data_IF_189854125539
#
_entry.id   IF_189854125539
#
_cell.length_a   1.000
_cell.length_b   1.000
_cell.length_c   1.000
_cell.angle_alpha   90.00
_cell.angle_beta   90.00
_cell.angle_gamma   90.00
#
_symmetry.space_group_name_H-M   'P 1'
#
loop_
_entity.id
_entity.type
_entity.pdbx_description
1 polymer ?
#
# COMPACT_ATOMS: atom_id res chain seq x y z
N UNK A 1 23.70 -8.62 -24.35
CA UNK A 1 22.62 -8.22 -23.32
C UNK A 1 21.36 -8.31 -24.43
N UNK A 2 20.15 -8.55 -24.10
CA UNK A 2 19.35 -8.52 -24.65
C UNK A 2 18.65 -7.07 -24.76
N UNK A 3 18.82 -6.24 -24.25
CA UNK A 3 18.48 -4.68 -23.95
C UNK A 3 19.19 -4.32 -25.31
N UNK A 4 20.44 -4.37 -25.42
CA UNK A 4 21.53 -3.71 -25.80
C UNK A 4 21.30 -4.16 -27.52
N UNK A 5 21.06 -5.94 -27.56
CA UNK A 5 20.25 -6.37 -28.79
C UNK A 5 18.91 -5.19 -29.37
N UNK A 6 18.57 -5.05 -29.30
CA UNK A 6 17.50 -4.13 -29.15
C UNK A 6 17.33 -2.64 -29.62
N UNK A 7 18.96 -2.44 -29.23
CA UNK A 7 19.15 -1.07 -29.52
C UNK A 7 18.76 -0.22 -28.51
N UNK A 8 18.84 -0.43 -27.34
CA UNK A 8 18.45 0.28 -26.17
C UNK A 8 19.58 0.14 -24.95
N UNK A 9 19.76 1.24 -24.48
CA UNK A 9 20.92 1.31 -23.54
C UNK A 9 20.36 0.79 -21.72
N UNK A 10 20.92 -0.37 -21.22
CA UNK A 10 20.08 -1.56 -20.52
C UNK A 10 20.38 -0.71 -19.23
N UNK A 11 21.43 0.05 -18.92
CA UNK A 11 21.04 0.83 -17.78
C UNK A 11 20.10 2.08 -17.75
N UNK A 12 20.14 2.45 -19.03
CA UNK A 12 18.31 3.82 -18.86
C UNK A 12 17.73 3.18 -18.88
N UNK A 13 17.29 2.03 -19.53
CA UNK A 13 15.81 1.61 -19.69
C UNK A 13 16.04 0.57 -17.82
N UNK A 14 16.94 0.41 -17.63
CA UNK A 14 16.74 -0.59 -16.30
C UNK A 14 16.26 0.87 -14.60
N UNK A 15 16.94 1.83 -15.18
CA UNK A 15 16.48 3.55 -14.19
C UNK A 15 14.84 3.38 -14.61
N UNK A 16 14.83 3.62 -15.78
CA UNK A 16 13.11 3.87 -16.24
C UNK A 16 11.97 3.10 -15.86
N UNK A 17 12.44 1.68 -15.79
CA UNK A 17 11.84 0.56 -14.93
C UNK A 17 10.89 0.83 -13.34
N UNK A 18 12.17 1.36 -12.87
CA UNK A 18 11.52 1.64 -11.78
C UNK A 18 11.53 3.52 -11.18
N UNK A 19 11.19 4.09 -12.61
CA UNK A 19 10.99 5.57 -12.37
C UNK A 19 12.00 6.43 -11.67
N UNK A 20 13.14 6.26 -12.17
CA UNK A 20 14.48 6.82 -11.53
C UNK A 20 15.22 6.81 -12.43
N UNK A 21 14.60 7.25 -13.60
CA UNK A 21 15.77 7.71 -14.89
C UNK A 21 16.27 8.87 -14.60
N UNK A 22 15.65 10.17 -13.93
CA UNK A 22 15.70 11.75 -13.27
C UNK A 22 16.44 12.28 -14.87
N UNK A 23 15.85 11.51 -16.34
CA UNK A 23 16.35 12.52 -17.06
C UNK A 23 16.32 14.01 -16.91
N UNK A 24 16.85 15.41 -17.33
CA UNK A 24 16.89 16.54 -17.26
C UNK A 24 15.69 17.18 -18.35
N UNK A 25 14.51 18.22 -18.77
CA UNK A 25 13.95 18.06 -19.20
C UNK A 25 12.93 16.94 -19.72
N UNK A 26 12.70 15.87 -18.91
CA UNK A 26 11.85 14.98 -19.01
C UNK A 26 11.20 14.20 -17.77
N UNK A 27 11.04 14.87 -16.64
CA UNK A 27 10.62 14.55 -15.29
C UNK A 27 9.46 13.46 -15.82
N UNK A 28 8.36 13.51 -16.80
CA UNK A 28 7.65 12.92 -17.04
C UNK A 28 7.69 11.67 -17.55
N UNK A 29 9.11 11.18 -17.97
CA UNK A 29 9.27 9.80 -18.26
C UNK A 29 9.27 8.93 -16.93
N UNK A 30 9.79 9.38 -15.85
CA UNK A 30 9.61 8.84 -14.63
C UNK A 30 8.57 8.63 -14.25
N UNK A 31 7.34 9.70 -14.46
CA UNK A 31 6.15 9.98 -13.82
C UNK A 31 5.26 8.71 -14.51
N UNK A 32 5.23 8.58 -15.83
CA UNK A 32 4.91 7.19 -16.92
C UNK A 32 4.47 6.53 -15.77
N UNK A 33 5.88 5.95 -15.06
CA UNK A 33 6.11 5.07 -14.71
C UNK A 33 5.11 4.51 -12.95
N UNK A 34 6.18 5.94 -12.73
CA UNK A 34 5.83 6.11 -10.78
C UNK A 34 5.49 7.80 -10.67
N UNK A 35 4.11 7.91 -10.74
CA UNK A 35 3.17 9.18 -9.70
C UNK A 35 2.06 8.63 -9.69
N UNK A 36 1.23 9.74 -8.61
CA UNK A 36 -0.49 10.05 -8.66
C UNK A 36 -1.03 9.03 -9.60
N UNK A 37 -0.82 9.34 -11.25
CA UNK A 37 -1.63 8.47 -11.61
C UNK A 37 -0.20 8.32 -13.06
N UNK A 38 -0.14 6.80 -12.60
CA UNK A 38 0.62 6.51 -13.64
C UNK A 38 0.14 4.69 -14.60
N UNK A 39 0.65 4.58 -15.33
CA UNK A 39 0.30 3.14 -15.95
C UNK A 39 0.11 1.81 -15.31
N UNK A 40 1.13 1.83 -14.36
CA UNK A 40 1.21 0.81 -13.28
C UNK A 40 -0.63 0.74 -12.11
N UNK A 41 -0.74 1.93 -11.72
CA UNK A 41 -2.20 1.87 -11.03
C UNK A 41 -3.35 1.87 -11.52
N UNK A 42 -2.96 2.62 -12.91
CA UNK A 42 -4.04 2.62 -13.98
C UNK A 42 -4.45 1.30 -14.44
N UNK A 43 -3.09 0.04 -14.35
CA UNK A 43 -3.64 -1.15 -14.41
C UNK A 43 -3.59 -2.16 -13.67
N UNK A 44 -3.19 -2.22 -12.15
CA UNK A 44 -3.87 -3.19 -11.02
C UNK A 44 -4.83 -2.40 -10.34
N UNK A 45 -5.33 -1.14 -10.56
CA UNK A 45 -6.52 -1.34 -9.70
C UNK A 45 -7.46 -1.75 -10.48
N UNK A 46 -7.82 -1.89 -11.48
CA UNK A 46 -8.91 -2.11 -12.47
C UNK A 46 -8.56 -3.72 -12.39
N UNK A 47 -7.63 -4.39 -12.74
CA UNK A 47 -7.38 -5.31 -12.79
C UNK A 47 -7.67 -6.44 -11.54
N UNK A 48 -7.29 -5.19 -10.43
CA UNK A 48 -7.67 -6.33 -8.95
C UNK A 48 -9.31 -6.04 -8.84
N UNK A 49 -9.77 -4.98 -9.08
CA UNK A 49 -11.38 -4.88 -8.97
C UNK A 49 -11.91 -6.11 -9.32
N UNK A 50 -11.43 -6.13 -10.72
CA UNK A 50 -12.09 -7.54 -11.61
C UNK A 50 -11.81 -8.64 -11.19
N UNK A 51 -10.57 -8.77 -10.85
CA UNK A 51 -10.09 -10.04 -10.16
C UNK A 51 -10.92 -10.50 -8.84
N UNK A 52 -10.92 -9.68 -7.88
CA UNK A 52 -11.76 -10.40 -6.58
C UNK A 52 -13.12 -9.61 -6.37
N UNK A 53 -13.71 -9.19 -7.67
CA UNK A 53 -15.52 -9.30 -7.44
C UNK A 53 -15.38 -7.76 -6.61
N UNK A 54 -14.80 -7.09 -6.20
CA UNK A 54 -15.12 -5.79 -5.41
C UNK A 54 -14.62 -4.82 -6.52
N UNK A 55 -16.02 -4.58 -6.88
CA UNK A 55 -16.11 -2.94 -7.78
C UNK A 55 -16.61 -1.95 -6.77
N UNK A 56 -15.34 -0.65 -7.29
CA UNK A 56 -15.37 0.21 -6.57
C UNK A 56 -15.79 1.71 -7.18
N UNK A 57 -16.33 1.18 -8.45
CA UNK A 57 -16.69 2.53 -9.62
C UNK A 57 -16.10 1.62 -10.63
N UNK A 58 -16.39 2.31 -11.98
CA UNK A 58 -16.01 2.65 -13.36
C UNK A 58 -14.68 3.43 -13.38
N UNK A 59 -14.03 2.69 -13.65
CA UNK A 59 -12.48 4.11 -14.33
C UNK A 59 -11.91 4.18 -15.63
N UNK A 60 -12.81 5.24 -16.01
CA UNK A 60 -12.47 5.59 -17.60
C UNK A 60 -10.54 5.55 -17.35
N UNK A 61 -9.90 4.76 -17.85
CA UNK A 61 -8.79 4.58 -17.91
C UNK A 61 -8.17 5.08 -19.52
N UNK A 62 -8.75 5.19 -20.61
CA UNK A 62 -9.04 6.07 -21.35
C UNK A 62 -9.20 7.29 -21.54
N UNK A 63 -10.19 8.05 -21.21
CA UNK A 63 -10.20 9.24 -21.05
C UNK A 63 -9.04 9.93 -19.85
N UNK A 64 -8.24 9.16 -19.36
CA UNK A 64 -7.62 9.79 -18.47
C UNK A 64 -6.16 10.08 -19.06
N UNK A 65 -5.68 8.58 -20.08
CA UNK A 65 -4.33 8.57 -20.86
C UNK A 65 -4.80 9.70 -22.06
N UNK A 66 -5.81 10.09 -22.53
CA UNK A 66 -6.27 10.82 -23.62
C UNK A 66 -6.16 11.95 -23.41
N UNK A 67 -5.82 12.87 -21.74
CA UNK A 67 -6.20 13.95 -21.12
C UNK A 67 -4.66 14.67 -20.59
N UNK A 68 -4.08 13.47 -20.08
CA UNK A 68 -2.72 13.15 -19.44
C UNK A 68 -2.02 14.20 -21.16
N UNK A 69 -1.30 14.85 -20.25
CA UNK A 69 0.02 15.95 -21.48
C UNK A 69 0.98 16.34 -20.28
N UNK A 70 2.22 16.79 -20.86
CA UNK A 70 3.06 17.69 -20.17
C UNK A 70 3.27 19.28 -19.86
N UNK A 71 3.50 19.38 -19.20
CA UNK A 71 3.66 20.51 -18.62
C UNK A 71 4.77 21.01 -17.86
N UNK A 72 5.88 21.80 -18.09
CA UNK A 72 6.63 22.42 -17.41
C UNK A 72 7.81 20.83 -16.84
N UNK A 73 8.05 20.10 -18.05
CA UNK A 73 8.55 18.78 -17.94
C UNK A 73 7.91 17.45 -17.78
N UNK A 74 6.63 17.44 -16.84
CA UNK A 74 5.87 16.71 -15.78
C UNK A 74 4.62 16.29 -16.14
N UNK A 75 3.96 15.24 -15.98
CA UNK A 75 2.27 14.30 -16.47
C UNK A 75 1.80 15.60 -15.64
N UNK A 76 0.47 16.02 -16.58
CA UNK A 76 -0.35 17.10 -15.74
C UNK A 76 -1.40 16.49 -16.58
N UNK A 77 -2.57 16.43 -15.51
CA UNK A 77 -3.92 15.84 -16.18
C UNK A 77 -4.93 16.80 -16.69
N UNK A 78 -5.46 17.28 -17.42
CA UNK A 78 -6.86 17.86 -18.18
C UNK A 78 -7.69 18.00 -17.15
N UNK A 79 -8.40 18.84 -16.65
CA UNK A 79 -9.31 19.37 -16.11
C UNK A 79 -10.40 19.04 -16.92
N UNK A 80 -10.48 18.91 -17.95
CA UNK A 80 -11.55 18.01 -18.64
C UNK A 80 -11.92 16.83 -18.42
N UNK A 81 -10.79 16.15 -17.63
CA UNK A 81 -11.41 14.87 -17.48
C UNK A 81 -11.35 14.58 -15.72
N UNK A 82 -11.83 15.98 -15.22
CA UNK A 82 -11.59 16.11 -13.78
C UNK A 82 -12.74 14.58 -12.97
N UNK A 83 -14.10 14.51 -13.98
CA UNK A 83 -14.77 13.11 -13.37
C UNK A 83 -14.18 12.18 -13.07
N UNK A 84 -13.03 12.00 -14.20
CA UNK A 84 -12.85 10.47 -14.48
C UNK A 84 -11.05 10.50 -13.68
N UNK A 85 -10.83 11.34 -13.29
CA UNK A 85 -9.61 11.52 -11.91
C UNK A 85 -10.05 11.14 -10.80
N UNK A 86 -11.42 12.06 -10.41
CA UNK A 86 -11.90 11.94 -9.07
C UNK A 86 -12.52 10.21 -8.70
N UNK A 87 -13.00 9.40 -9.86
CA UNK A 87 -13.34 8.19 -9.67
C UNK A 87 -12.21 7.13 -9.76
N UNK A 88 -11.13 7.33 -10.59
CA UNK A 88 -9.75 7.05 -10.43
C UNK A 88 -9.41 6.96 -8.62
N UNK A 89 -9.48 8.10 -8.32
CA UNK A 89 -9.02 8.51 -7.10
C UNK A 89 -9.81 7.88 -5.57
N UNK A 90 -10.85 7.91 -6.22
CA UNK A 90 -12.00 7.08 -4.92
C UNK A 90 -11.54 5.77 -5.46
N UNK A 91 -11.74 5.32 -6.22
CA UNK A 91 -11.77 3.89 -6.58
C UNK A 91 -10.46 3.23 -5.65
N UNK A 92 -9.40 4.18 -6.18
CA UNK A 92 -8.00 4.03 -5.32
C UNK A 92 -7.99 3.59 -4.47
N UNK A 93 -8.81 4.77 -3.17
CA UNK A 93 -8.84 4.62 -1.97
C UNK A 93 -9.60 3.34 -1.51
N UNK A 94 -10.73 3.16 -2.18
CA UNK A 94 -11.43 2.35 -1.71
C UNK A 94 -11.04 0.83 -1.66
N UNK A 95 -10.06 0.06 -2.68
CA UNK A 95 -8.75 -0.63 -3.14
C UNK A 95 -7.96 -0.83 -2.35
N UNK A 96 -7.44 0.36 -1.88
CA UNK A 96 -6.91 0.11 -0.56
C UNK A 96 -7.72 -0.32 0.76
N UNK A 97 -8.44 0.32 1.03
CA UNK A 97 -9.34 -0.14 2.44
C UNK A 97 -9.26 -1.22 2.21
N UNK A 98 -10.29 -2.09 1.09
CA UNK A 98 -10.99 -3.00 1.00
C UNK A 98 -10.73 -4.05 0.78
N UNK A 99 -9.61 -4.19 -0.45
CA UNK A 99 -8.56 -5.40 -0.64
C UNK A 99 -7.24 -4.84 -0.18
N UNK A 100 -6.31 -4.38 -0.86
CA UNK A 100 -5.19 -4.41 0.16
C UNK A 100 -5.13 -4.59 1.59
N UNK A 101 -5.52 -3.94 2.02
CA UNK A 101 -5.77 -3.74 3.75
C UNK A 101 -6.65 -4.45 4.37
N UNK A 102 -7.26 -5.60 3.37
CA UNK A 102 -8.32 -6.45 4.70
C UNK A 102 -8.02 -7.02 5.40
N UNK A 103 -8.26 -6.77 6.10
CA UNK A 103 -8.27 -7.28 7.57
C UNK A 103 -7.66 -9.06 7.72
N UNK A 104 -8.45 -9.53 6.48
CA UNK A 104 -8.16 -11.13 6.87
C UNK A 104 -6.96 -10.84 5.68
N UNK A 105 -7.00 -10.55 4.55
CA UNK A 105 -5.48 -10.86 3.83
C UNK A 105 -3.99 -9.66 5.06
N UNK A 106 -4.59 -8.85 5.68
CA UNK A 106 -3.28 -8.21 6.33
C UNK A 106 -2.79 -9.75 7.45
N UNK A 107 -3.80 -10.47 7.96
CA UNK A 107 -3.27 -11.67 8.94
C UNK A 107 -2.26 -12.67 8.40
N UNK A 108 -2.76 -13.13 6.58
CA UNK A 108 -2.57 -13.64 6.40
C UNK A 108 -0.69 -13.34 5.97
N UNK A 109 -0.75 -12.15 5.84
CA UNK A 109 0.65 -11.44 5.28
C UNK A 109 1.69 -11.12 6.66
N UNK A 110 1.24 -11.26 7.39
CA UNK A 110 1.79 -11.59 8.85
C UNK A 110 2.24 -12.44 9.61
N UNK A 111 1.50 -13.24 8.91
CA UNK A 111 1.59 -15.09 9.48
C UNK A 111 2.73 -15.42 9.00
N UNK A 112 2.40 -14.84 7.29
CA UNK A 112 3.68 -15.55 6.40
C UNK A 112 4.83 -14.47 6.75
N UNK A 113 4.93 -13.65 7.08
CA UNK A 113 5.84 -12.46 7.51
C UNK A 113 6.51 -13.51 8.84
N UNK A 114 5.72 -13.97 9.95
CA UNK A 114 6.14 -14.76 11.15
C UNK A 114 6.98 -15.42 10.71
N UNK A 115 6.38 -16.47 9.87
CA UNK A 115 6.70 -17.77 9.25
C UNK A 115 8.25 -17.47 8.65
N UNK A 116 8.33 -16.08 7.61
CA UNK A 116 9.66 -16.09 6.87
C UNK A 116 10.57 -15.55 8.30
N UNK A 117 10.18 -15.08 8.91
CA UNK A 117 11.38 -14.17 10.16
C UNK A 117 11.89 -15.47 11.39
N UNK A 118 11.21 -16.61 11.32
CA UNK A 118 11.27 -17.68 12.25
C UNK A 118 12.46 -18.61 11.58
N UNK A 119 12.14 -19.15 10.41
CA UNK A 119 13.06 -19.39 9.37
C UNK A 119 14.07 -18.73 8.99
N UNK A 120 14.32 -17.57 9.16
CA UNK A 120 14.97 -16.57 7.96
C UNK A 120 16.85 -17.22 7.82
N UNK A 121 17.01 -17.65 9.50
CA UNK A 121 18.22 -17.72 9.47
C UNK A 121 18.84 -18.96 8.92
N UNK A 122 17.98 -20.19 8.89
CA UNK A 122 18.02 -21.61 8.50
C UNK A 122 17.80 -21.76 7.24
N UNK A 123 16.50 -20.82 6.70
CA UNK A 123 16.39 -21.52 5.21
C UNK A 123 17.05 -20.34 4.35
N UNK A 124 17.37 -19.39 4.71
CA UNK A 124 18.31 -18.50 3.90
C UNK A 124 17.75 -17.38 3.11
N UNK A 125 16.49 -16.85 3.26
CA UNK A 125 15.58 -16.57 2.25
C UNK A 125 15.55 -15.50 2.12
N UNK A 126 17.11 -14.56 2.70
CA UNK A 126 16.84 -13.22 2.93
C UNK A 126 18.51 -12.92 2.54
N UNK A 127 19.15 -14.06 1.79
CA UNK A 127 20.77 -14.26 2.08
C UNK A 127 20.99 -14.26 0.60
N UNK A 128 20.91 -13.99 -0.14
CA UNK A 128 20.83 -14.29 -1.49
C UNK A 128 22.06 -13.47 -2.14
N UNK A 129 22.64 -13.86 -2.94
CA UNK A 129 24.03 -13.20 -3.16
C UNK A 129 24.01 -12.56 -5.66
N UNK A 130 22.96 -13.01 -5.37
CA UNK A 130 22.77 -13.12 -7.03
C UNK A 130 21.44 -13.10 -7.73
N UNK A 131 21.21 -12.46 -8.78
CA UNK A 131 19.72 -12.63 -9.53
C UNK A 131 19.30 -13.93 -9.37
N UNK A 132 20.19 -14.22 -9.56
CA UNK A 132 19.59 -16.14 -10.17
C UNK A 132 19.13 -16.88 -8.73
N UNK A 133 19.60 -16.29 -7.36
CA UNK A 133 19.41 -17.50 -6.13
C UNK A 133 17.98 -16.53 -6.05
N UNK A 134 18.09 -15.26 -6.25
CA UNK A 134 16.30 -14.53 -5.93
C UNK A 134 15.37 -14.74 -6.93
N UNK A 135 15.52 -15.27 -8.08
CA UNK A 135 14.68 -15.74 -8.99
C UNK A 135 14.13 -17.02 -9.16
N UNK A 136 15.01 -17.83 -8.21
CA UNK A 136 14.70 -19.07 -7.57
C UNK A 136 13.33 -18.96 -6.98
N UNK A 137 13.59 -18.00 -6.09
CA UNK A 137 12.19 -18.35 -4.88
C UNK A 137 10.88 -17.37 -5.83
N UNK A 138 9.74 -17.98 -6.00
CA UNK A 138 8.54 -18.11 -6.43
C UNK A 138 8.20 -18.82 -5.19
N UNK A 139 6.92 -18.39 -4.83
CA UNK A 139 5.65 -18.76 -4.07
C UNK A 139 5.52 -20.32 -4.03
N UNK A 140 5.79 -21.10 -4.85
CA UNK A 140 5.80 -22.76 -4.28
C UNK A 140 7.16 -22.79 -3.55
N UNK A 141 8.46 -22.35 -4.06
CA UNK A 141 9.71 -23.02 -3.45
C UNK A 141 9.56 -22.12 -2.02
N UNK A 142 9.07 -20.82 -2.22
CA UNK A 142 9.41 -20.19 -0.43
C UNK A 142 8.41 -20.91 0.84
N UNK A 143 6.84 -21.41 -0.03
CA UNK A 143 5.87 -21.91 0.73
C UNK A 143 6.51 -23.33 0.84
N UNK A 144 7.11 -23.63 0.25
CA UNK A 144 7.52 -25.44 0.51
C UNK A 144 9.21 -25.30 1.66
N UNK A 145 9.90 -24.66 1.53
CA UNK A 145 10.52 -24.75 2.16
C UNK A 145 10.60 -23.94 3.47
N UNK A 146 9.72 -22.80 3.56
CA UNK A 146 8.63 -22.63 5.05
C UNK A 146 8.15 -23.88 5.75
N UNK A 147 7.34 -24.79 4.73
CA UNK A 147 6.88 -26.19 5.28
C UNK A 147 7.98 -26.91 5.84
N UNK A 148 9.25 -26.87 5.46
CA UNK A 148 10.04 -28.16 5.84
C UNK A 148 10.58 -27.47 7.18
N UNK A 149 10.66 -26.00 7.19
CA UNK A 149 11.23 -25.69 8.35
C UNK A 149 10.94 -25.93 10.15
N UNK A 150 10.94 -26.84 10.43
CA UNK A 150 10.26 -26.83 12.23
C UNK A 150 9.77 -25.83 12.70
N UNK A 151 10.57 -24.56 12.76
CA UNK A 151 10.35 -23.34 12.81
C UNK A 151 9.06 -22.23 12.36
N UNK A 152 8.88 -22.98 11.31
CA UNK A 152 7.51 -21.97 11.03
C UNK A 152 6.74 -23.16 10.20
N UNK A 153 7.27 -24.48 10.06
CA UNK A 153 5.34 -25.41 9.39
C UNK A 153 4.32 -25.03 10.21
N UNK A 154 4.38 -25.04 12.01
CA UNK A 154 3.55 -24.74 11.89
C UNK A 154 2.38 -23.79 11.77
N UNK A 155 3.12 -22.65 11.14
CA UNK A 155 2.34 -21.71 10.64
C UNK A 155 1.50 -21.39 9.36
N UNK A 156 2.91 -22.09 9.45
CA UNK A 156 2.21 -22.49 7.12
C UNK A 156 1.13 -23.65 7.06
N UNK A 157 0.95 -24.59 8.36
CA UNK A 157 -0.57 -25.72 8.52
C UNK A 157 -1.20 -24.88 8.65
N UNK A 158 -1.01 -23.97 9.46
CA UNK A 158 -2.52 -23.41 9.81
C UNK A 158 -3.02 -22.13 9.05
N UNK A 159 -2.19 -21.30 7.73
CA UNK A 159 -2.55 -20.94 6.81
C UNK A 159 -3.35 -21.94 5.68
N UNK A 160 -2.82 -22.96 5.39
CA UNK A 160 -3.21 -23.62 4.55
C UNK A 160 -4.67 -24.47 5.12
N UNK A 161 -4.88 -24.76 6.35
CA UNK A 161 -6.22 -24.46 7.19
C UNK A 161 -7.20 -23.78 7.70
N UNK A 162 -6.55 -22.15 6.89
CA UNK A 162 -6.91 -20.84 7.00
C UNK A 162 -7.31 -20.66 8.90
N UNK A 163 -6.58 -21.33 9.91
CA UNK A 163 -6.70 -21.02 10.66
C UNK A 163 -5.82 -19.87 11.18
N UNK A 164 -6.22 -18.64 10.74
CA UNK A 164 -5.33 -17.12 10.85
C UNK A 164 -5.57 -16.46 12.29
N UNK A 165 -4.74 -15.77 12.46
CA UNK A 165 -4.90 -14.63 13.35
C UNK A 165 -6.08 -13.82 13.09
N UNK A 166 -7.17 -13.45 14.35
CA UNK A 166 -8.01 -12.79 14.52
C UNK A 166 -7.58 -11.43 15.05
N UNK A 167 -8.57 -10.42 13.57
CA UNK A 167 -8.44 -9.07 14.22
C UNK A 167 -9.14 -8.69 15.68
N UNK A 168 -8.77 -8.18 16.66
CA UNK A 168 -9.27 -8.30 18.06
C UNK A 168 -9.68 -6.48 18.33
N UNK A 169 -8.76 -5.66 17.26
CA UNK A 169 -9.07 -4.01 17.16
C UNK A 169 -8.39 -3.33 16.26
N UNK A 170 -9.33 -2.67 15.57
CA UNK A 170 -9.42 -2.13 14.36
C UNK A 170 -9.65 -0.44 14.98
N UNK A 171 -8.96 0.29 14.44
CA UNK A 171 -9.16 1.77 14.01
C UNK A 171 -8.43 2.17 12.78
N UNK A 172 -9.25 3.24 11.83
CA UNK A 172 -9.15 3.95 10.81
C UNK A 172 -9.41 5.26 11.20
N UNK A 173 -8.30 6.10 10.56
CA UNK A 173 -8.28 7.45 10.52
C UNK A 173 -7.57 7.73 9.36
N UNK A 174 -7.60 9.66 9.33
CA UNK A 174 -7.21 9.60 8.30
C UNK A 174 -6.26 11.51 8.76
N UNK A 175 -4.85 11.42 8.51
CA UNK A 175 -4.15 12.42 8.76
C UNK A 175 -3.32 12.91 8.13
N UNK A 176 -3.36 14.49 7.32
CA UNK A 176 -2.76 15.21 6.56
C UNK A 176 -0.97 15.21 7.04
N UNK A 177 -0.84 14.80 8.06
CA UNK A 177 0.57 14.95 8.88
C UNK A 177 1.38 13.72 8.40
N UNK A 178 2.42 13.95 7.70
CA UNK A 178 3.25 12.44 8.25
C UNK A 178 3.96 12.51 8.97
N UNK A 179 3.71 13.54 9.70
CA UNK A 179 4.93 12.85 10.77
C UNK A 179 3.90 12.20 12.04
N UNK A 180 2.84 12.15 11.91
CA UNK A 180 1.68 11.59 13.02
C UNK A 180 1.68 9.90 12.30
N UNK A 181 1.74 9.72 10.81
CA UNK A 181 1.46 8.76 10.41
C UNK A 181 3.02 7.81 10.67
N UNK A 182 3.98 8.41 10.66
CA UNK A 182 5.16 8.04 10.87
C UNK A 182 5.64 7.50 12.30
N UNK A 183 5.02 8.07 13.62
CA UNK A 183 5.05 7.40 14.98
C UNK A 183 4.57 6.16 14.91
N UNK A 184 3.87 5.51 14.24
CA UNK A 184 3.22 3.93 14.62
C UNK A 184 4.22 3.28 13.31
N UNK A 185 5.30 4.19 12.72
CA UNK A 185 6.56 3.41 11.92
C UNK A 185 7.86 2.75 12.47
N UNK A 186 8.02 3.65 13.64
CA UNK A 186 8.67 2.91 14.70
C UNK A 186 8.12 1.95 15.41
N UNK A 187 9.48 1.00 15.69
CA UNK A 187 9.20 -0.13 16.41
C UNK A 187 9.31 -0.16 17.81
N UNK A 188 9.91 0.83 18.36
CA UNK A 188 9.77 0.81 19.85
C UNK A 188 8.19 1.23 20.37
N UNK A 189 8.01 2.19 19.70
CA UNK A 189 6.33 2.25 19.62
C UNK A 189 5.47 1.55 19.79
N UNK A 190 5.85 0.73 18.68
CA UNK A 190 4.80 -0.71 18.32
C UNK A 190 4.98 -1.82 19.51
N UNK A 191 6.49 -1.79 20.31
CA UNK A 191 6.57 -2.62 21.28
C UNK A 191 5.95 -1.72 22.45
N UNK A 192 6.32 -0.92 22.51
CA UNK A 192 5.68 -0.21 24.16
C UNK A 192 4.02 -0.54 23.84
N UNK A 193 3.00 -0.14 23.00
CA UNK A 193 1.45 -0.62 22.87
C UNK A 193 1.32 -2.06 23.26
N UNK A 194 1.90 -2.76 22.33
CA UNK A 194 2.00 -4.07 22.80
C UNK A 194 2.03 -4.79 23.66
N UNK A 195 3.36 -3.98 24.52
CA UNK A 195 3.44 -4.68 26.19
C UNK A 195 2.26 -4.62 26.63
N UNK A 196 1.97 -2.98 26.38
CA UNK A 196 0.94 -2.61 27.62
C UNK A 196 -0.43 -3.23 27.50
N UNK A 197 -0.86 -3.93 26.47
CA UNK A 197 -2.20 -4.12 25.85
C UNK A 197 -1.90 -6.08 26.28
N UNK A 198 -0.63 -6.58 26.34
CA UNK A 198 -0.53 -7.96 26.72
C UNK A 198 -0.93 -8.01 28.06
N UNK A 199 0.16 -6.56 28.80
CA UNK A 199 -0.06 -6.44 30.59
C UNK A 199 -1.48 -6.62 30.77
N UNK A 200 -2.24 -5.76 30.22
CA UNK A 200 -3.54 -5.55 30.72
C UNK A 200 -4.82 -6.81 30.15
N UNK A 201 -4.59 -7.73 29.09
CA UNK A 201 -5.28 -8.92 28.77
C UNK A 201 -4.70 -9.68 29.29
N UNK A 202 -3.19 -10.11 30.23
CA UNK A 202 -2.72 -11.24 30.87
C UNK A 202 -2.45 -12.04 29.85
N UNK A 203 -1.68 -11.94 28.75
CA UNK A 203 -1.11 -12.96 27.59
C UNK A 203 0.08 -12.20 27.32
N UNK A 204 0.65 -13.49 27.07
CA UNK A 204 2.30 -13.40 26.56
C UNK A 204 1.99 -11.65 25.85
N UNK A 205 3.21 -11.05 25.20
CA UNK A 205 3.62 -10.18 24.62
C UNK A 205 3.67 -10.74 23.15
N UNK A 206 4.10 -11.60 22.77
CA UNK A 206 3.96 -12.35 21.01
C UNK A 206 3.06 -13.03 20.85
N UNK A 207 2.03 -13.07 21.66
CA UNK A 207 0.47 -13.39 21.46
C UNK A 207 -0.24 -11.90 20.96
N UNK A 208 0.21 -10.63 20.90
CA UNK A 208 -0.28 -9.38 20.39
C UNK A 208 0.36 -8.70 19.35
N UNK A 209 -0.33 -8.62 18.07
CA UNK A 209 0.54 -8.46 16.95
C UNK A 209 -0.13 -6.74 16.97
N UNK A 210 0.91 -5.87 16.81
CA UNK A 210 0.21 -4.30 16.07
C UNK A 210 0.56 -4.91 14.50
N UNK A 211 -0.27 -4.52 13.87
CA UNK A 211 0.02 -3.89 12.46
C UNK A 211 -0.41 -2.72 12.20
N UNK A 212 0.18 -1.91 11.38
CA UNK A 212 0.01 -1.06 10.73
C UNK A 212 0.70 -0.61 8.88
N UNK A 213 -0.33 0.03 8.61
CA UNK A 213 0.59 0.22 7.00
C UNK A 213 1.57 0.84 6.60
N UNK A 214 2.51 0.29 6.25
CA UNK A 214 3.58 0.95 5.76
C UNK A 214 3.78 1.47 4.09
N UNK A 215 2.52 1.36 3.59
CA UNK A 215 2.80 1.89 2.26
C UNK A 215 1.52 3.38 2.23
N UNK A 216 1.77 4.57 1.80
CA UNK A 216 0.51 5.23 2.05
C UNK A 216 -0.74 4.95 0.82
N UNK A 217 -2.01 4.99 1.04
CA UNK A 217 -2.99 4.72 0.58
C UNK A 217 -3.15 6.05 -0.39
N UNK A 218 -2.92 7.18 -0.09
CA UNK A 218 -3.26 8.21 -1.33
C UNK A 218 -1.79 8.59 -1.51
N UNK A 219 -2.00 8.95 -3.08
CA UNK A 219 -0.91 9.29 -4.10
C UNK A 219 0.24 10.20 -3.12
N UNK A 220 1.43 9.44 -2.95
CA UNK A 220 2.73 10.28 -2.59
C UNK A 220 4.00 10.37 -3.58
N UNK A 221 3.99 11.54 -3.80
CA UNK A 221 5.21 11.86 -4.90
C UNK A 221 4.28 12.06 -6.50
N UNK A 222 4.21 13.41 -6.85
CA UNK A 222 4.54 13.30 -7.91
C UNK A 222 5.83 14.35 -9.01
N UNK A 223 6.04 14.82 -8.39
CA UNK A 223 7.50 15.11 -8.19
C UNK A 223 8.46 15.63 -6.68
N UNK A 224 9.36 15.91 -7.02
CA UNK A 224 10.11 16.65 -5.71
C UNK A 224 9.73 17.99 -5.29
N UNK A 225 9.26 18.87 -6.61
CA UNK A 225 9.08 20.39 -6.61
C UNK A 225 7.76 20.65 -5.73
N UNK A 226 6.90 19.46 -5.63
CA UNK A 226 5.73 20.12 -5.69
C UNK A 226 4.82 19.33 -4.04
N UNK A 227 4.15 19.98 -3.43
CA UNK A 227 3.30 19.73 -2.43
C UNK A 227 2.92 18.02 -2.36
N UNK A 228 3.20 17.18 -1.05
CA UNK A 228 3.14 16.09 -1.09
C UNK A 228 1.51 15.52 -1.45
N UNK A 229 0.73 15.08 -2.55
CA UNK A 229 -0.33 14.61 -2.16
C UNK A 229 -0.84 15.21 -3.11
N UNK A 230 -0.50 16.91 -3.93
CA UNK A 230 -1.12 16.98 -5.17
C UNK A 230 -0.81 16.17 -6.15
N UNK A 231 -1.67 16.37 -6.89
CA UNK A 231 -1.81 15.55 -8.46
C UNK A 231 -2.13 17.30 -9.36
N UNK A 232 -0.93 17.42 -10.09
CA UNK A 232 -0.94 18.90 -11.60
C UNK A 232 -2.18 18.38 -12.23
N UNK A 233 -2.78 19.15 -12.42
CA UNK A 233 -3.91 19.38 -13.71
C UNK A 233 -3.65 20.64 -14.16
N UNK A 234 -4.48 20.92 -15.31
CA UNK A 234 -4.63 21.85 -16.15
C UNK A 234 -5.45 22.37 -16.89
N UNK A 235 -5.66 23.41 -17.25
CA UNK A 235 -6.62 24.10 -17.52
C UNK A 235 -6.30 24.06 -19.23
N UNK A 236 -6.35 23.71 -20.49
CA UNK A 236 -6.29 24.41 -21.64
C UNK A 236 -7.09 25.36 -22.07
N UNK A 237 -6.63 26.67 -22.48
CA UNK A 237 -7.35 27.71 -22.92
C UNK A 237 -7.82 27.13 -24.61
N UNK A 238 -8.97 28.09 -25.08
CA UNK A 238 -9.24 27.86 -26.81
C UNK A 238 -7.72 28.11 -27.71
N UNK A 239 -6.88 28.71 -27.08
CA UNK A 239 -5.77 29.18 -28.01
C UNK A 239 -4.51 28.14 -27.46
N UNK A 240 -5.27 27.21 -27.20
CA UNK A 240 -4.16 25.91 -26.34
C UNK A 240 -2.97 26.03 -25.78
N UNK A 241 -3.04 27.40 -25.02
CA UNK A 241 -2.28 27.32 -23.48
C UNK A 241 -2.53 26.50 -22.62
N UNK A 242 -1.89 25.82 -21.73
CA UNK A 242 -1.89 24.97 -20.74
C UNK A 242 -1.50 26.25 -19.34
N UNK A 243 -2.75 26.19 -18.34
CA UNK A 243 -2.63 26.92 -17.23
C UNK A 243 -2.96 26.13 -16.04
N UNK A 244 -1.62 25.92 -15.38
CA UNK A 244 -1.33 25.00 -14.21
C UNK A 244 -2.55 25.38 -13.10
N UNK A 245 -2.97 24.14 -12.43
CA UNK A 245 -3.94 24.47 -11.08
C UNK A 245 -3.24 23.04 -10.11
N UNK A 246 -3.86 23.57 -9.27
CA UNK A 246 -3.81 22.26 -8.37
C UNK A 246 -5.32 21.49 -8.14
N UNK A 247 -5.16 20.53 -8.03
CA UNK A 247 -6.38 19.70 -7.94
C UNK A 247 -7.36 19.66 -6.77
N UNK A 248 -6.66 20.14 -5.72
CA UNK A 248 -7.18 20.48 -4.40
C UNK A 248 -7.86 21.97 -5.00
N UNK A 249 -7.39 22.62 -5.89
CA UNK A 249 -8.00 23.71 -5.97
C UNK A 249 -9.58 23.98 -6.56
N UNK A 250 -9.37 22.74 -7.87
CA UNK A 250 -10.59 22.59 -8.33
C UNK A 250 -11.49 21.03 -8.45
N UNK A 251 -10.92 20.57 -7.21
CA UNK A 251 -11.94 19.15 -7.14
C UNK A 251 -12.42 18.99 -5.34
N UNK A 252 -13.18 20.05 -4.95
CA UNK A 252 -13.85 19.32 -3.26
C UNK A 252 -13.65 17.96 -2.98
N UNK A 253 -13.58 17.02 -3.63
CA UNK A 253 -13.47 15.70 -3.06
C UNK A 253 -12.33 15.63 -2.66
N UNK A 254 -11.60 15.72 -3.42
CA UNK A 254 -9.91 15.75 -3.85
C UNK A 254 -9.50 16.14 -2.67
N UNK A 255 -9.95 17.20 -1.93
CA UNK A 255 -9.86 18.46 -0.89
C UNK A 255 -10.11 17.43 0.36
N UNK A 256 -11.15 17.01 0.50
CA UNK A 256 -11.23 16.03 1.66
C UNK A 256 -10.98 14.61 1.43
N UNK A 257 -10.51 14.39 0.57
CA UNK A 257 -9.60 13.02 0.76
C UNK A 257 -8.17 12.61 0.80
N UNK A 258 -7.63 14.27 0.39
CA UNK A 258 -6.04 14.05 0.64
C UNK A 258 -5.20 14.17 1.91
N UNK A 259 -4.68 13.26 2.26
CA UNK A 259 -4.33 12.95 3.34
C UNK A 259 -4.16 11.46 3.63
N UNK A 260 -3.26 11.07 4.63
CA UNK A 260 -3.18 9.72 4.53
C UNK A 260 -4.49 8.60 5.51
N UNK A 261 -4.54 8.15 5.07
CA UNK A 261 -5.49 6.62 5.55
C UNK A 261 -4.76 5.90 6.08
N UNK A 262 -4.98 5.75 7.79
CA UNK A 262 -4.24 5.48 8.55
C UNK A 262 -4.92 4.07 9.24
N UNK A 263 -4.41 2.68 9.33
CA UNK A 263 -5.00 2.05 10.06
C UNK A 263 -4.17 1.14 10.69
N UNK A 264 -4.99 1.48 12.44
CA UNK A 264 -4.05 0.50 13.20
C UNK A 264 -5.02 -0.83 13.89
N UNK A 265 -3.86 -2.03 13.87
CA UNK A 265 -4.88 -2.92 13.81
C UNK A 265 -4.14 -3.83 15.22
N UNK A 266 -4.78 -4.48 15.87
CA UNK A 266 -4.41 -5.24 16.98
C UNK A 266 -4.63 -6.71 16.51
N UNK A 267 -3.72 -7.88 16.33
CA UNK A 267 -4.06 -8.93 15.66
C UNK A 267 -3.51 -10.18 17.15
N UNK A 268 -4.32 -11.21 17.20
CA UNK A 268 -4.14 -12.24 18.16
C UNK A 268 -4.75 -13.27 17.40
N UNK A 269 -3.99 -14.25 18.68
CA UNK A 269 -4.83 -16.39 18.15
C UNK A 269 -6.54 -16.29 18.81
N UNK A 270 -7.08 -16.46 18.31
CA UNK A 270 -8.77 -16.79 18.25
C UNK A 270 -8.97 -16.85 20.00
N UNK A 271 -8.02 -17.56 20.75
CA UNK A 271 -8.94 -17.97 22.41
C UNK A 271 -8.46 -16.65 22.90
N UNK A 272 -8.04 -15.32 22.58
CA UNK A 272 -7.47 -14.40 23.34
C UNK A 272 -8.27 -12.91 22.93
N UNK A 273 -8.81 -13.18 21.46
CA UNK A 273 -9.40 -12.36 20.99
C UNK A 273 -10.88 -11.37 21.63
N UNK A 274 -11.27 -11.83 22.63
CA UNK A 274 -11.94 -10.43 23.69
C UNK A 274 -10.89 -10.17 24.44
N UNK A 275 -10.07 -10.49 25.31
CA UNK A 275 -9.30 -9.90 26.22
C UNK A 275 -8.08 -9.04 25.55
N UNK A 276 -7.77 -8.97 24.47
CA UNK A 276 -6.94 -8.48 23.39
C UNK A 276 -7.05 -7.04 23.12
N UNK A 277 -8.87 -7.56 22.53
CA UNK A 277 -9.87 -5.93 22.33
C UNK A 277 -10.22 -5.36 22.91
N UNK A 278 -10.98 -5.96 24.48
CA UNK A 278 -11.09 -5.07 25.24
C UNK A 278 -9.33 -4.55 26.32
N UNK A 279 -8.93 -5.02 26.11
CA UNK A 279 -7.23 -4.27 26.08
C UNK A 279 -6.81 -2.83 25.30
N UNK A 280 -6.86 -3.61 24.15
CA UNK A 280 -6.48 -2.39 23.06
C UNK A 280 -7.20 -1.47 22.75
N UNK A 281 -8.79 -1.34 23.06
CA UNK A 281 -9.55 0.22 23.95
C UNK A 281 -9.62 0.82 24.42
N UNK A 282 -9.01 0.37 25.06
CA UNK A 282 -8.42 0.97 26.85
C UNK A 282 -7.07 1.54 26.71
N UNK A 283 -6.14 0.74 25.94
CA UNK A 283 -5.02 1.48 24.92
C UNK A 283 -4.89 2.72 24.19
N UNK A 284 -5.37 2.11 22.93
CA UNK A 284 -5.36 2.78 22.11
C UNK A 284 -7.00 3.96 21.87
N UNK A 285 -7.74 3.97 22.73
CA UNK A 285 -8.77 4.89 22.50
C UNK A 285 -9.79 3.90 21.31
N UNK A 286 -11.22 4.07 21.78
CA UNK A 286 -12.28 3.87 20.52
C UNK A 286 -13.28 3.07 21.07
N UNK A 287 -14.07 2.36 19.83
CA UNK A 287 -15.36 2.01 20.30
C UNK A 287 -15.32 0.17 20.56
N UNK A 288 -15.11 -0.92 21.26
CA UNK A 288 -14.88 -2.15 21.07
C UNK A 288 -15.41 -3.51 19.92
N UNK A 289 -14.83 -3.66 19.60
CA UNK A 289 -14.76 -5.06 18.28
C UNK A 289 -16.19 -5.44 18.11
N UNK A 290 -16.78 -5.91 19.26
CA UNK A 290 -17.79 -6.22 20.32
C UNK A 290 -19.06 -5.49 19.25
N UNK A 291 -19.10 -4.52 19.38
CA UNK A 291 -19.83 -2.97 19.13
C UNK A 291 -19.87 -2.38 17.75
N UNK A 292 -18.77 -2.95 17.04
CA UNK A 292 -18.62 -2.34 15.75
C UNK A 292 -19.50 -3.39 14.37
N UNK A 293 -19.97 -2.35 13.77
CA UNK A 293 -20.94 -3.23 13.03
C UNK A 293 -20.02 -3.69 11.68
N UNK A 294 -19.52 -5.11 11.36
CA UNK A 294 -18.94 -5.30 10.05
C UNK A 294 -19.71 -4.84 8.89
N UNK A 295 -19.50 -3.84 8.17
CA UNK A 295 -19.48 -3.82 6.48
C UNK A 295 -19.43 -5.28 5.97
#
# INVERSE_FOLDING_TARGET
DKIGELGFNPEEIAKLSVGRLNKQGKAFLDQIIRSAVDVDKLDFIVRDTYHTGAEYGYIDVFRLLHTIDVLDENLAVNVGALSALESFIIARIESFRSIYFHRVSRAVQIMLAMAMEKAKDELGLVNFKTPEEYLAFNDYTVWTKLKESEKSKEIIENLEKRKLLKCAFERTFYEKDRTVSRIFEFEEIRNQIRNEIAQKAGVEAEKVIIDVPTLPSVPYRHSVLMEPMEIPVFYKTKDGEKIPKRLSEVSGIFDVLKGFMNIIRVYTEAPYREKVGQAAVEVLGGTPYSAQISF
#
